data_IF_302618957115
#
_entry.id   IF_302618957115
#
_cell.length_a   1.000
_cell.length_b   1.000
_cell.length_c   1.000
_cell.angle_alpha   90.00
_cell.angle_beta   90.00
_cell.angle_gamma   90.00
#
_symmetry.space_group_name_H-M   'P 1'
#
loop_
_entity.id
_entity.type
_entity.pdbx_description
1 polymer ?
#
# COMPACT_ATOMS: atom_id res chain seq x y z
N UNK A 1 -4.16 4.06 6.08
CA UNK A 1 -3.58 5.00 6.01
C UNK A 1 -2.86 6.18 7.47
N UNK A 2 -1.42 5.92 7.18
CA UNK A 2 -0.81 6.62 8.01
C UNK A 2 -1.64 7.89 8.63
N UNK A 3 -1.17 8.57 9.82
CA UNK A 3 -2.27 9.40 10.71
C UNK A 3 -1.21 9.93 11.96
N UNK A 4 -1.43 11.19 12.13
CA UNK A 4 -0.54 12.20 12.87
C UNK A 4 -1.62 12.93 13.67
N UNK A 5 -1.61 12.73 15.04
CA UNK A 5 -2.75 13.25 16.25
C UNK A 5 -2.00 13.78 16.71
N UNK A 6 -2.11 15.51 17.57
CA UNK A 6 -1.33 16.22 18.12
C UNK A 6 -2.63 16.34 19.28
N UNK A 7 -2.02 16.07 20.41
CA UNK A 7 -2.29 15.90 21.59
C UNK A 7 -1.90 17.68 22.66
N UNK A 8 -2.64 18.38 23.25
CA UNK A 8 -2.37 19.13 23.80
C UNK A 8 -2.32 18.89 25.69
N UNK A 9 -1.51 19.21 26.18
CA UNK A 9 -1.42 19.11 27.59
C UNK A 9 -1.83 20.40 28.55
N UNK A 10 -2.59 20.39 29.45
CA UNK A 10 -2.08 21.19 30.76
C UNK A 10 -0.81 21.45 31.64
N UNK A 11 -0.59 22.31 32.40
CA UNK A 11 0.60 21.71 33.15
C UNK A 11 0.67 20.50 34.33
N UNK A 12 -0.66 20.67 34.43
CA UNK A 12 -0.93 19.07 35.14
C UNK A 12 -1.49 17.93 34.59
N UNK A 13 -1.21 18.01 33.18
CA UNK A 13 -0.97 16.87 32.06
C UNK A 13 -2.31 16.37 32.36
N UNK A 14 -3.29 16.87 32.26
CA UNK A 14 -4.94 17.37 31.54
C UNK A 14 -4.68 17.29 30.05
N UNK A 15 -5.63 16.45 29.38
CA UNK A 15 -5.72 16.46 27.90
C UNK A 15 -6.49 17.90 27.96
N UNK A 16 -5.97 18.80 27.31
CA UNK A 16 -6.79 20.20 27.07
C UNK A 16 -7.19 19.74 25.10
N UNK A 17 -6.77 19.00 24.36
CA UNK A 17 -7.71 19.04 23.12
C UNK A 17 -6.68 17.94 22.85
N UNK A 18 -7.29 16.93 21.71
CA UNK A 18 -6.83 16.04 21.07
C UNK A 18 -7.75 16.23 19.64
N UNK A 19 -6.62 16.47 18.22
CA UNK A 19 -6.55 16.70 16.83
C UNK A 19 -5.74 15.69 16.24
N UNK A 20 -6.58 15.19 14.97
CA UNK A 20 -5.96 14.65 13.70
C UNK A 20 -5.96 15.60 12.73
N UNK A 21 -4.30 15.59 11.91
CA UNK A 21 -3.99 16.25 11.00
C UNK A 21 -4.67 15.70 9.93
N UNK A 22 -5.67 16.77 9.06
CA UNK A 22 -6.19 16.44 7.88
C UNK A 22 -5.41 16.89 6.46
N UNK A 23 -5.16 16.15 5.58
CA UNK A 23 -4.98 16.23 4.30
C UNK A 23 -5.82 15.94 2.96
N UNK A 24 -6.19 16.78 2.06
CA UNK A 24 -7.06 16.97 1.19
C UNK A 24 -6.69 15.35 0.20
N UNK A 25 -5.51 14.89 -0.06
CA UNK A 25 -5.28 13.68 -0.69
C UNK A 25 -6.21 11.90 -0.37
N UNK A 26 -7.12 11.28 -0.72
CA UNK A 26 -7.60 10.08 -0.34
C UNK A 26 -6.55 9.13 0.32
N UNK A 27 -5.58 8.93 -0.45
CA UNK A 27 -4.60 8.04 -0.91
C UNK A 27 -2.88 8.63 -0.57
N UNK A 28 -2.65 8.84 0.76
CA UNK A 28 -1.16 9.56 1.15
C UNK A 28 -1.10 8.95 2.27
N UNK A 29 0.87 9.19 2.01
CA UNK A 29 1.92 8.92 3.62
C UNK A 29 1.98 10.27 3.97
N UNK A 30 2.28 9.96 5.83
CA UNK A 30 2.58 11.34 6.64
C UNK A 30 3.09 10.40 7.58
N UNK A 31 4.19 11.31 7.74
CA UNK A 31 5.46 10.45 9.14
C UNK A 31 5.93 12.11 9.74
N UNK A 32 6.76 11.68 10.54
CA UNK A 32 7.32 12.30 11.59
C UNK A 32 8.77 12.54 11.23
N UNK A 33 9.32 13.51 10.41
CA UNK A 33 10.52 13.74 10.36
C UNK A 33 11.37 13.92 11.42
N UNK A 34 12.33 14.44 11.77
CA UNK A 34 13.82 14.71 12.61
C UNK A 34 13.09 16.07 13.59
N UNK A 35 12.80 16.03 14.73
CA UNK A 35 11.97 16.95 15.77
C UNK A 35 13.24 16.77 16.79
N UNK A 36 14.15 17.60 16.73
CA UNK A 36 14.74 17.72 18.20
C UNK A 36 15.07 18.34 19.11
N UNK A 37 14.29 19.23 18.62
CA UNK A 37 14.05 20.88 19.95
C UNK A 37 12.86 21.12 20.66
N UNK A 38 12.92 20.54 21.87
CA UNK A 38 11.80 19.95 22.92
C UNK A 38 11.31 21.14 23.27
N UNK A 39 11.88 22.51 23.17
CA UNK A 39 10.67 23.54 23.23
C UNK A 39 10.08 24.01 21.87
N UNK A 40 10.01 23.71 20.85
CA UNK A 40 9.45 23.72 19.70
C UNK A 40 8.47 24.12 19.48
N UNK A 41 7.58 25.33 19.12
CA UNK A 41 6.37 25.88 18.38
C UNK A 41 5.84 24.81 17.16
N UNK A 42 6.76 24.36 16.65
CA UNK A 42 5.97 23.69 15.36
C UNK A 42 6.71 22.01 15.33
N UNK A 43 6.33 21.56 14.46
CA UNK A 43 6.98 19.96 14.05
C UNK A 43 7.03 20.05 12.87
N UNK A 44 7.44 19.40 11.88
CA UNK A 44 8.36 19.08 10.61
C UNK A 44 7.96 17.50 10.70
N UNK A 45 6.93 17.25 9.09
CA UNK A 45 6.73 15.95 8.81
C UNK A 45 6.62 15.64 7.31
N UNK A 46 7.18 14.78 7.17
CA UNK A 46 7.28 14.20 5.90
C UNK A 46 5.64 13.78 5.22
N UNK A 47 5.40 14.44 4.29
CA UNK A 47 4.23 14.17 3.76
C UNK A 47 4.38 13.82 1.65
N UNK A 48 3.59 12.53 1.51
CA UNK A 48 3.83 12.49 0.01
C UNK A 48 2.61 11.84 0.05
N UNK A 49 1.65 11.88 -1.54
CA UNK A 49 1.04 10.71 -1.93
C UNK A 49 1.09 10.05 -3.47
N UNK A 50 0.59 9.10 -3.96
CA UNK A 50 1.14 8.89 -5.24
C UNK A 50 0.63 9.59 -5.77
N UNK A 51 0.62 10.75 -6.43
CA UNK A 51 0.69 11.99 -7.11
C UNK A 51 1.44 13.39 -6.57
N UNK A 52 1.33 13.74 -5.41
CA UNK A 52 2.42 14.24 -4.88
C UNK A 52 3.91 13.74 -4.40
N UNK A 53 4.64 14.60 -4.94
CA UNK A 53 6.15 14.22 -4.99
C UNK A 53 6.74 14.25 -3.48
N UNK A 54 7.74 13.42 -2.60
CA UNK A 54 7.57 14.11 -1.00
C UNK A 54 7.78 15.38 -0.65
N UNK A 55 7.32 15.58 0.28
CA UNK A 55 7.35 17.06 1.04
C UNK A 55 7.78 17.08 2.31
N UNK A 56 8.80 17.65 3.20
CA UNK A 56 8.58 18.18 4.49
C UNK A 56 8.05 19.41 4.24
N UNK A 57 6.86 19.58 5.32
CA UNK A 57 6.03 20.59 6.12
C UNK A 57 6.46 20.82 7.15
N UNK A 58 6.75 22.00 7.34
CA UNK A 58 6.45 22.80 9.08
C UNK A 58 5.16 22.99 9.63
N UNK A 59 4.90 22.48 10.50
CA UNK A 59 3.09 22.05 11.15
C UNK A 59 3.32 22.97 12.03
N UNK A 60 2.81 24.19 12.45
CA UNK A 60 2.66 25.32 13.90
C UNK A 60 1.89 24.41 15.02
N UNK A 61 2.34 24.04 15.86
CA UNK A 61 1.77 23.39 16.91
C UNK A 61 0.41 24.07 17.63
N UNK A 62 0.25 25.78 17.25
CA UNK A 62 -0.57 26.71 17.73
C UNK A 62 -2.09 26.47 16.48
N UNK A 63 -1.59 26.50 15.87
CA UNK A 63 -3.32 26.07 14.41
C UNK A 63 -2.67 24.98 13.79
N UNK A 64 -2.71 23.78 13.73
CA UNK A 64 -1.54 22.64 13.19
C UNK A 64 -2.67 22.14 11.80
N UNK A 65 -4.13 22.70 11.25
CA UNK A 65 -4.32 22.97 10.49
C UNK A 65 -4.22 24.00 9.41
N UNK A 66 -4.11 25.29 9.72
CA UNK A 66 -4.19 26.22 9.22
C UNK A 66 -2.67 26.79 8.60
N UNK A 67 -1.70 26.85 9.56
CA UNK A 67 -0.74 26.94 9.98
C UNK A 67 0.55 26.21 9.43
N UNK A 68 0.66 25.78 8.03
CA UNK A 68 1.49 25.08 7.50
C UNK A 68 2.08 25.79 6.38
N UNK A 69 3.84 25.38 6.53
CA UNK A 69 4.63 25.50 5.07
C UNK A 69 5.21 24.61 4.74
N UNK A 70 5.33 24.41 3.20
CA UNK A 70 6.44 23.37 2.63
C UNK A 70 7.41 23.94 2.56
N UNK A 71 8.69 23.70 3.50
CA UNK A 71 9.98 24.11 3.72
C UNK A 71 10.94 23.18 2.22
N UNK A 72 10.37 22.00 1.91
CA UNK A 72 11.37 21.66 0.74
C UNK A 72 10.12 20.33 -0.24
N UNK A 73 10.41 20.14 -0.98
CA UNK A 73 9.51 19.35 -1.98
C UNK A 73 11.31 18.48 -2.86
N UNK A 74 10.54 17.32 -2.85
CA UNK A 74 11.89 16.15 -3.78
C UNK A 74 10.95 17.15 -5.31
N UNK A 75 12.05 17.71 -5.99
CA UNK A 75 11.88 18.07 -7.54
C UNK A 75 12.01 16.77 -8.37
N UNK A 76 11.01 16.86 -9.39
CA UNK A 76 10.83 15.75 -10.38
C UNK A 76 11.01 16.31 -11.40
N UNK A 77 11.25 16.00 -12.66
CA UNK A 77 11.87 16.89 -14.24
C UNK A 77 10.84 16.43 -15.05
N UNK A 78 10.27 17.25 -15.28
CA UNK A 78 9.22 17.13 -16.35
C UNK A 78 8.09 16.61 -15.81
N UNK A 79 7.72 16.24 -14.61
CA UNK A 79 6.46 15.23 -13.87
C UNK A 79 5.07 16.94 -13.66
N UNK A 80 4.40 16.55 -14.64
CA UNK A 80 2.98 17.86 -14.28
C UNK A 80 2.12 16.78 -13.05
N UNK A 81 1.80 16.79 -12.26
CA UNK A 81 1.00 16.72 -11.22
C UNK A 81 -0.32 16.62 -11.66
N UNK A 82 -0.77 17.32 -12.56
CA UNK A 82 -2.34 17.66 -12.95
C UNK A 82 -2.39 16.65 -14.18
N UNK A 83 -1.66 15.84 -14.75
CA UNK A 83 -1.77 14.56 -15.98
C UNK A 83 -2.39 13.49 -14.94
N UNK A 84 -2.09 13.58 -13.41
CA UNK A 84 -2.60 12.34 -13.08
C UNK A 84 -3.65 12.61 -11.49
N UNK A 85 -4.05 11.49 -11.37
CA UNK A 85 -5.38 11.28 -10.37
C UNK A 85 -4.80 9.94 -9.40
N UNK A 86 -5.07 9.77 -7.90
CA UNK A 86 -4.91 8.99 -7.07
C UNK A 86 -6.60 8.89 -6.65
N UNK A 87 -7.21 7.33 -6.43
CA UNK A 87 -7.78 7.15 -5.87
C UNK A 87 -8.14 6.25 -4.77
N UNK A 88 -8.38 5.73 -3.67
CA UNK A 88 -8.51 5.03 -2.87
C UNK A 88 -10.01 4.63 -2.86
N UNK A 89 -10.03 3.46 -3.00
CA UNK A 89 -11.38 2.62 -2.76
C UNK A 89 -11.45 0.94 -2.43
N UNK A 90 -12.34 0.35 -1.93
CA UNK A 90 -12.81 -1.10 -1.28
C UNK A 90 -13.31 -2.39 -2.50
N UNK A 91 -12.31 -3.57 -2.29
CA UNK A 91 -13.41 -4.54 -3.19
C UNK A 91 -13.61 -5.37 -2.01
N UNK A 92 -14.91 -6.67 -2.35
CA UNK A 92 -15.18 -7.16 -1.19
C UNK A 92 -14.08 -8.46 -1.64
N UNK A 93 -13.53 -8.78 -0.82
CA UNK A 93 -13.16 -10.25 -0.35
C UNK A 93 -14.64 -11.47 -0.45
N UNK A 94 -13.64 -12.47 -1.41
CA UNK A 94 -14.64 -13.76 -1.52
C UNK A 94 -15.04 -14.24 0.36
N UNK A 95 -14.98 -13.89 1.42
CA UNK A 95 -15.11 -14.57 2.54
C UNK A 95 -16.33 -13.30 2.93
N UNK A 96 -17.32 -12.71 1.86
CA UNK A 96 -18.44 -11.77 2.32
C UNK A 96 -18.55 -10.62 3.03
N UNK A 97 -17.41 -10.47 4.01
CA UNK A 97 -17.80 -9.63 4.93
C UNK A 97 -15.61 -8.61 5.00
N UNK A 98 -14.86 -8.84 4.44
CA UNK A 98 -14.24 -8.43 4.52
C UNK A 98 -14.02 -7.17 3.17
N UNK A 99 -13.61 -6.22 3.39
CA UNK A 99 -13.28 -4.94 2.14
C UNK A 99 -11.95 -4.65 2.25
N UNK A 100 -11.58 -5.23 1.18
CA UNK A 100 -9.78 -5.08 0.41
C UNK A 100 -9.64 -3.69 0.22
N UNK A 101 -8.76 -2.82 1.27
CA UNK A 101 -8.91 -1.58 0.36
C UNK A 101 -7.27 -2.03 -0.69
N UNK A 102 -7.35 -1.13 -1.89
CA UNK A 102 -6.82 -0.43 -3.04
C UNK A 102 -6.69 0.40 -3.21
N UNK A 103 -4.97 1.18 -3.75
CA UNK A 103 -4.68 2.40 -3.85
C UNK A 103 -4.42 2.85 -5.55
N UNK A 104 -5.37 3.23 -6.31
CA UNK A 104 -4.84 3.32 -7.75
C UNK A 104 -3.87 4.59 -8.15
N UNK A 105 -3.13 5.01 -8.66
CA UNK A 105 -2.48 6.11 -9.40
C UNK A 105 -2.44 5.95 -11.04
N UNK A 106 -2.85 6.60 -11.67
CA UNK A 106 -3.12 6.86 -13.06
C UNK A 106 -2.72 7.64 -13.68
N UNK A 107 -2.90 8.27 -15.23
CA UNK A 107 -3.18 9.09 -15.68
C UNK A 107 -4.48 9.29 -15.96
N UNK A 108 -4.84 10.42 -15.76
CA UNK A 108 -6.41 11.25 -16.24
C UNK A 108 -7.22 10.72 -17.55
N UNK A 109 -6.46 11.47 -18.75
CA UNK A 109 -6.55 10.56 -19.77
C UNK A 109 -7.10 9.76 -20.23
N UNK A 110 -6.17 8.23 -19.31
CA UNK A 110 -5.95 6.97 -20.20
C UNK A 110 -7.35 6.49 -19.02
N UNK A 111 -7.54 6.81 -17.88
CA UNK A 111 -9.03 6.60 -16.68
C UNK A 111 -9.84 6.58 -17.34
N UNK A 112 -10.04 7.79 -18.18
CA UNK A 112 -11.20 8.42 -18.44
C UNK A 112 -11.89 7.72 -19.86
N UNK A 113 -10.74 6.92 -20.63
CA UNK A 113 -11.14 6.21 -21.94
C UNK A 113 -12.02 4.59 -21.26
N UNK A 114 -11.23 4.09 -20.17
CA UNK A 114 -11.98 2.74 -19.49
C UNK A 114 -13.35 3.00 -18.71
N UNK A 115 -13.58 4.10 -17.99
CA UNK A 115 -14.72 4.59 -17.40
C UNK A 115 -15.67 4.94 -17.75
N UNK A 116 -15.74 5.99 -18.94
CA UNK A 116 -16.86 6.44 -19.78
C UNK A 116 -16.99 6.25 -21.04
N UNK A 117 -15.65 5.10 -21.99
CA UNK A 117 -16.12 4.50 -23.24
C UNK A 117 -15.93 3.58 -22.86
N UNK A 118 -15.53 2.70 -21.70
CA UNK A 118 -15.28 1.36 -21.74
C UNK A 118 -14.41 0.55 -22.23
N UNK A 119 -12.92 1.54 -22.72
CA UNK A 119 -11.85 0.55 -23.38
C UNK A 119 -11.11 0.19 -22.25
N UNK A 120 -11.02 -1.17 -22.39
CA UNK A 120 -9.91 -2.02 -21.24
C UNK A 120 -8.50 -1.39 -21.33
N UNK A 121 -7.96 -1.12 -20.40
CA UNK A 121 -6.38 -0.62 -20.54
C UNK A 121 -5.56 -1.72 -19.37
N UNK A 122 -4.11 -1.04 -19.37
CA UNK A 122 -3.31 -2.11 -18.66
C UNK A 122 -3.57 -1.64 -17.38
N UNK A 123 -3.22 -2.86 -16.30
CA UNK A 123 -3.21 -2.55 -15.51
C UNK A 123 -2.11 -3.34 -14.34
N UNK A 124 -1.08 -2.62 -13.62
CA UNK A 124 -0.11 -3.23 -12.99
C UNK A 124 -0.56 -3.00 -11.56
N UNK A 125 -0.45 -4.23 -11.09
CA UNK A 125 -0.82 -4.44 -9.20
C UNK A 125 0.61 -5.01 -8.47
N UNK A 126 0.45 -4.32 -7.57
CA UNK A 126 1.46 -4.58 -6.59
C UNK A 126 1.16 -5.11 -5.37
N UNK A 127 1.69 -6.15 -4.33
CA UNK A 127 1.14 -6.52 -3.30
C UNK A 127 2.49 -6.93 -2.36
N UNK A 128 2.18 -6.68 -1.33
CA UNK A 128 3.62 -7.62 -0.13
C UNK A 128 2.10 -8.31 0.75
N UNK A 129 2.03 -7.88 1.89
CA UNK A 129 0.81 -8.58 2.77
C UNK A 129 1.91 -9.51 3.39
N UNK A 130 2.87 -9.41 3.93
CA UNK A 130 3.59 -9.75 5.15
C UNK A 130 4.23 -9.17 6.34
N UNK A 131 4.57 -9.83 7.55
CA UNK A 131 5.06 -9.39 8.74
C UNK A 131 4.30 -7.60 8.87
N UNK A 132 2.44 -7.78 8.86
CA UNK A 132 2.05 -6.57 9.06
C UNK A 132 2.72 -5.14 8.74
N UNK A 133 3.54 -5.50 7.50
CA UNK A 133 3.99 -4.00 6.67
C UNK A 133 3.41 -3.58 5.81
N UNK A 134 2.81 -2.09 5.95
CA UNK A 134 2.37 -1.52 5.17
C UNK A 134 2.80 -1.31 4.11
N UNK A 135 1.90 -1.46 2.95
CA UNK A 135 2.78 -0.49 1.61
C UNK A 135 2.11 0.71 1.46
N UNK A 136 2.50 2.23 1.84
CA UNK A 136 2.34 3.27 1.83
C UNK A 136 2.35 3.68 0.42
N UNK A 137 1.18 4.54 0.60
CA UNK A 137 0.67 5.48 -0.90
C UNK A 137 1.64 6.12 -0.93
N UNK A 138 2.74 5.83 -1.29
CA UNK A 138 4.02 7.38 -1.46
C UNK A 138 4.36 7.43 -3.11
N UNK A 139 4.54 8.29 -3.48
CA UNK A 139 5.11 9.39 -4.67
C UNK A 139 6.45 8.40 -5.22
N UNK A 140 6.85 7.68 -6.19
CA UNK A 140 7.43 6.74 -7.30
C UNK A 140 8.18 7.58 -8.27
N UNK A 141 9.15 8.27 -8.82
CA UNK A 141 9.24 8.22 -10.22
C UNK A 141 10.17 7.42 -10.76
N UNK A 142 10.01 6.19 -10.26
CA UNK A 142 10.32 5.00 -11.06
C UNK A 142 8.98 4.31 -11.71
N UNK A 143 8.00 4.66 -10.77
CA UNK A 143 6.77 4.57 -11.26
C UNK A 143 5.96 5.71 -12.94
N UNK A 144 6.71 6.49 -12.63
CA UNK A 144 5.68 7.40 -14.15
C UNK A 144 6.03 6.94 -15.64
N UNK A 145 7.65 6.16 -15.60
CA UNK A 145 7.29 5.59 -16.87
C UNK A 145 6.18 4.32 -17.69
N UNK A 146 5.68 3.46 -16.53
CA UNK A 146 4.50 3.12 -17.04
C UNK A 146 2.98 3.75 -16.75
N UNK A 147 2.84 4.86 -16.10
CA UNK A 147 1.75 5.49 -16.30
C UNK A 147 1.48 6.51 -17.44
N UNK A 148 3.20 7.01 -17.80
CA UNK A 148 3.15 7.59 -19.43
C UNK A 148 3.14 6.85 -20.27
N UNK A 149 3.01 5.58 -20.24
CA UNK A 149 2.81 4.61 -21.00
C UNK A 149 1.37 4.02 -21.06
N UNK A 150 0.39 4.81 -20.09
CA UNK A 150 -1.13 4.36 -20.04
C UNK A 150 -1.44 3.05 -19.54
N UNK A 151 -0.71 2.69 -18.66
CA UNK A 151 -0.53 1.73 -17.09
C UNK A 151 -1.08 2.42 -16.13
N UNK A 152 -2.34 1.73 -15.21
CA UNK A 152 -3.05 2.03 -14.55
C UNK A 152 -1.96 1.66 -13.09
N UNK A 153 -1.27 2.00 -12.05
CA UNK A 153 -0.68 1.33 -11.31
C UNK A 153 -1.74 1.41 -9.87
N UNK A 154 -1.56 -0.20 -9.40
CA UNK A 154 -2.39 -0.41 -8.33
C UNK A 154 -2.00 -1.00 -7.04
N UNK A 155 -1.70 -0.23 -5.77
CA UNK A 155 -1.31 -1.15 -4.57
C UNK A 155 -2.50 -1.93 -4.28
N UNK A 156 -2.57 -3.19 -4.14
CA UNK A 156 -3.56 -3.85 -3.34
C UNK A 156 -2.86 -4.31 -1.96
N UNK A 157 -3.65 -4.15 -1.25
CA UNK A 157 -3.64 -3.82 0.38
C UNK A 157 -3.82 -4.91 0.96
N UNK A 158 -3.44 -6.09 0.96
CA UNK A 158 -3.86 -7.79 1.12
C UNK A 158 -3.82 -7.55 2.86
N UNK A 159 -4.54 -8.51 3.11
CA UNK A 159 -4.21 -9.01 4.53
C UNK A 159 -2.97 -9.74 4.44
N UNK A 160 -2.74 -9.71 5.77
CA UNK A 160 -1.19 -9.77 5.99
C UNK A 160 -0.06 -8.29 6.35
N UNK A 161 -0.71 -7.55 5.70
CA UNK A 161 -0.09 -5.71 5.97
C UNK A 161 -0.87 -5.32 7.31
N UNK A 162 -0.57 -4.27 7.20
CA UNK A 162 -0.72 -3.59 8.26
C UNK A 162 -1.65 -2.06 8.04
N UNK A 163 -2.65 -2.47 7.19
CA UNK A 163 -3.21 -1.02 6.50
C UNK A 163 -4.64 -0.80 7.32
N UNK A 164 -4.88 -2.05 7.81
CA UNK A 164 -6.49 -1.65 8.54
C UNK A 164 -6.05 -2.29 9.90
N UNK A 165 -4.58 -1.89 10.52
CA UNK A 165 -4.36 -2.08 11.75
C UNK A 165 -3.91 -3.81 12.00
N UNK A 166 -3.47 -4.11 13.47
CA UNK A 166 -3.19 -5.06 13.56
C UNK A 166 -3.40 -6.12 13.49
N UNK A 167 -4.90 -6.52 13.37
CA UNK A 167 -5.36 -7.95 12.70
C UNK A 167 -5.75 -7.91 11.97
N UNK A 168 -5.67 -6.68 10.35
CA UNK A 168 -5.28 -7.10 9.23
C UNK A 168 -4.22 -8.13 9.01
N UNK A 169 -3.08 -8.23 9.75
CA UNK A 169 -2.16 -9.29 10.09
C UNK A 169 -2.34 -10.38 10.99
N UNK A 170 -2.99 -10.56 11.90
CA UNK A 170 -2.60 -11.14 12.83
C UNK A 170 -4.35 -12.53 12.83
N UNK A 171 -3.82 -13.65 13.37
CA UNK A 171 -5.32 -14.37 12.97
C UNK A 171 -6.13 -13.73 14.21
N UNK A 172 -7.17 -14.14 13.92
CA UNK A 172 -8.16 -15.29 13.23
C UNK A 172 -8.55 -14.72 11.76
N UNK A 173 -8.48 -13.48 11.40
CA UNK A 173 -8.82 -13.50 9.88
C UNK A 173 -7.72 -12.62 9.27
N UNK A 174 -6.62 -12.34 9.83
CA UNK A 174 -5.58 -11.40 8.99
C UNK A 174 -5.05 -12.61 8.11
N UNK A 175 -3.75 -12.36 7.98
CA UNK A 175 -2.61 -12.89 6.98
C UNK A 175 -1.67 -13.58 7.11
N UNK A 176 -1.62 -14.20 8.32
CA UNK A 176 -0.32 -14.84 9.08
C UNK A 176 -0.86 -16.61 9.55
N UNK A 177 0.36 -16.84 9.72
CA UNK A 177 -0.05 -18.45 10.04
C UNK A 177 -1.23 -19.17 9.17
N UNK A 178 -2.21 -19.77 9.72
CA UNK A 178 -3.29 -20.87 9.38
C UNK A 178 -3.84 -19.88 8.18
N UNK A 179 -3.84 -18.44 8.65
CA UNK A 179 -4.98 -17.47 7.63
C UNK A 179 -3.96 -17.34 6.67
N UNK A 180 -2.65 -17.39 6.48
CA UNK A 180 -1.78 -16.75 5.48
C UNK A 180 -2.48 -17.02 3.87
N UNK A 181 -3.52 -17.94 3.53
CA UNK A 181 -4.44 -17.92 2.11
C UNK A 181 -4.86 -16.62 1.78
N UNK A 182 -5.44 -15.89 2.80
CA UNK A 182 -5.90 -14.64 2.72
C UNK A 182 -5.25 -13.92 2.05
N UNK A 183 -4.04 -13.27 2.14
CA UNK A 183 -3.05 -13.10 1.14
C UNK A 183 -2.98 -12.92 0.17
N UNK A 184 -3.12 -14.05 -0.42
CA UNK A 184 -3.38 -14.95 -1.85
C UNK A 184 -4.63 -14.50 -2.27
N UNK A 185 -5.59 -14.91 -1.57
CA UNK A 185 -7.39 -14.85 -2.15
C UNK A 185 -7.31 -13.32 -2.11
N UNK A 186 -7.10 -12.55 -1.10
CA UNK A 186 -7.31 -11.00 -1.29
C UNK A 186 -6.92 -10.22 -2.91
N UNK A 187 -5.37 -10.78 -3.12
CA UNK A 187 -4.94 -10.48 -4.10
C UNK A 187 -5.73 -10.93 -5.86
N UNK A 188 -6.08 -12.28 -5.46
CA UNK A 188 -6.80 -12.43 -6.60
C UNK A 188 -8.10 -12.38 -6.70
N UNK A 189 -8.76 -11.82 -5.40
CA UNK A 189 -10.11 -11.50 -5.75
C UNK A 189 -10.37 -9.92 -5.84
N UNK A 190 -9.25 -8.62 -6.07
CA UNK A 190 -8.97 -7.67 -6.70
C UNK A 190 -8.32 -7.24 -7.90
N UNK A 191 -7.94 -8.94 -8.48
CA UNK A 191 -7.50 -9.26 -9.82
C UNK A 191 -8.95 -9.15 -10.65
N UNK A 192 -9.63 -10.61 -9.99
CA UNK A 192 -10.80 -10.95 -10.66
C UNK A 192 -11.94 -9.66 -10.58
N UNK A 193 -11.76 -8.57 -9.78
CA UNK A 193 -13.03 -7.59 -9.71
C UNK A 193 -12.38 -6.72 -10.60
N UNK A 194 -11.41 -6.38 -10.98
CA UNK A 194 -11.26 -5.29 -12.04
C UNK A 194 -11.31 -6.09 -13.16
N UNK A 195 -11.38 -7.10 -14.01
CA UNK A 195 -11.82 -8.09 -14.44
C UNK A 195 -12.96 -7.69 -15.16
N UNK A 196 -13.85 -8.59 -14.23
CA UNK A 196 -15.56 -9.27 -14.25
C UNK A 196 -16.36 -8.17 -13.93
N UNK A 197 -15.85 -7.40 -12.62
CA UNK A 197 -17.24 -6.66 -11.91
C UNK A 197 -16.75 -4.85 -12.78
N UNK A 198 -15.37 -4.85 -12.67
CA UNK A 198 -15.20 -3.53 -13.34
C UNK A 198 -14.95 -3.02 -14.62
N UNK A 199 -14.20 -3.95 -15.23
CA UNK A 199 -14.19 -4.53 -16.79
C UNK A 199 -13.23 -3.60 -17.17
N UNK A 200 -12.65 -2.44 -16.06
CA UNK A 200 -11.62 -1.59 -16.49
C UNK A 200 -10.23 -2.06 -17.87
N UNK A 201 -10.30 -3.55 -17.20
CA UNK A 201 -9.00 -4.21 -17.82
C UNK A 201 -9.43 -5.87 -18.23
N UNK A 202 -8.29 -6.79 -18.71
CA UNK A 202 -8.30 -8.11 -18.91
C UNK A 202 -7.14 -8.85 -19.03
N UNK A 203 -7.34 -10.34 -18.42
CA UNK A 203 -6.32 -10.74 -18.27
C UNK A 203 -4.88 -10.62 -18.99
N UNK A 204 -5.15 -10.28 -20.47
CA UNK A 204 -4.03 -9.92 -21.67
C UNK A 204 -3.48 -8.93 -20.87
N UNK A 205 -4.22 -7.67 -20.22
CA UNK A 205 -3.61 -6.31 -20.12
C UNK A 205 -3.32 -6.28 -18.93
N UNK A 206 -3.91 -7.53 -17.91
CA UNK A 206 -2.95 -6.97 -16.27
C UNK A 206 -1.57 -7.80 -16.37
N UNK A 207 -0.84 -7.11 -15.26
CA UNK A 207 0.13 -7.48 -14.86
C UNK A 207 0.58 -7.39 -13.54
N UNK A 208 1.46 -8.05 -12.52
CA UNK A 208 1.79 -7.82 -11.06
C UNK A 208 2.87 -8.05 -10.86
N UNK A 209 3.22 -7.53 -9.38
CA UNK A 209 4.27 -7.32 -8.80
C UNK A 209 4.50 -7.70 -7.75
N UNK A 210 5.60 -8.65 -7.10
CA UNK A 210 6.06 -8.38 -5.45
C UNK A 210 7.08 -8.67 -5.72
N UNK A 211 7.38 -8.34 -4.48
CA UNK A 211 9.58 -8.74 -3.65
C UNK A 211 9.80 -9.15 -2.79
N UNK A 212 10.63 -10.11 -2.27
CA UNK A 212 10.72 -10.56 -1.13
C UNK A 212 9.87 -11.52 -0.59
N UNK A 213 8.73 -11.36 0.54
CA UNK A 213 7.90 -12.20 0.92
C UNK A 213 6.85 -11.51 -0.26
N UNK A 214 6.55 -10.59 -0.48
CA UNK A 214 5.89 -9.91 -2.09
C UNK A 214 6.04 -10.84 -2.80
N UNK A 215 7.20 -11.68 -3.28
CA UNK A 215 7.34 -12.85 -4.20
C UNK A 215 6.61 -13.95 -3.81
N UNK A 216 6.15 -14.32 -3.07
CA UNK A 216 5.22 -15.30 -2.16
C UNK A 216 4.28 -15.43 -2.77
N UNK A 217 3.51 -14.21 -2.71
CA UNK A 217 2.39 -13.26 -2.74
C UNK A 217 2.24 -13.62 -4.26
N UNK A 218 2.74 -12.82 -5.18
CA UNK A 218 2.49 -13.53 -6.30
C UNK A 218 2.56 -14.85 -7.33
N UNK A 219 4.10 -15.51 -6.37
CA UNK A 219 4.42 -17.01 -6.46
C UNK A 219 2.70 -17.65 -6.36
N UNK A 220 2.22 -17.74 -5.16
CA UNK A 220 0.97 -18.33 -4.82
C UNK A 220 -0.53 -17.90 -5.68
N UNK A 221 -0.04 -16.79 -6.04
CA UNK A 221 -1.20 -16.38 -6.63
C UNK A 221 -1.19 -16.92 -8.24
N UNK A 222 -0.31 -16.83 -9.19
CA UNK A 222 -0.26 -17.31 -10.29
C UNK A 222 -0.40 -18.80 -10.25
N UNK A 223 0.17 -19.77 -9.47
CA UNK A 223 0.02 -20.95 -9.02
C UNK A 223 -1.64 -21.12 -9.07
N UNK A 224 -2.55 -20.74 -7.99
CA UNK A 224 -4.01 -20.55 -8.03
C UNK A 224 -5.06 -19.99 -9.09
N UNK A 225 -4.37 -19.19 -10.01
CA UNK A 225 -5.15 -18.67 -10.90
C UNK A 225 -3.88 -18.00 -12.12
N UNK A 226 -3.37 -18.84 -12.68
CA UNK A 226 -2.25 -18.30 -13.89
C UNK A 226 -3.31 -17.75 -15.08
N UNK A 227 -4.19 -18.17 -15.23
CA UNK A 227 -5.09 -17.50 -16.62
C UNK A 227 -5.13 -16.15 -16.32
N UNK A 228 -4.89 -15.70 -15.25
CA UNK A 228 -5.65 -13.55 -14.37
C UNK A 228 -4.69 -12.67 -15.20
N UNK A 229 -3.20 -13.24 -15.29
CA UNK A 229 -2.10 -12.26 -15.37
C UNK A 229 -1.23 -12.46 -16.67
N UNK A 230 -1.19 -11.71 -17.49
CA UNK A 230 -0.60 -11.83 -19.06
C UNK A 230 1.11 -11.75 -18.32
N UNK A 231 1.77 -11.21 -17.41
CA UNK A 231 3.00 -10.99 -16.98
C UNK A 231 2.92 -10.68 -15.24
N UNK A 232 4.00 -11.36 -14.31
CA UNK A 232 4.27 -11.19 -13.29
C UNK A 232 5.79 -11.17 -13.06
N UNK A 233 6.05 -10.51 -11.76
CA UNK A 233 7.32 -9.72 -11.74
C UNK A 233 7.42 -10.43 -10.70
N UNK A 234 8.66 -11.30 -10.42
CA UNK A 234 8.82 -12.02 -8.84
C UNK A 234 10.32 -11.81 -8.07
N UNK A 235 10.56 -10.54 -7.62
CA UNK A 235 11.92 -9.91 -7.22
C UNK A 235 12.57 -10.66 -6.11
N UNK A 236 13.88 -11.11 -6.05
CA UNK A 236 14.38 -11.97 -4.92
C UNK A 236 13.25 -12.79 -4.29
N UNK A 237 12.42 -13.19 -4.82
CA UNK A 237 11.19 -14.00 -4.49
C UNK A 237 10.96 -15.64 -3.06
N UNK A 238 10.29 -15.23 -2.46
CA UNK A 238 10.31 -16.58 -1.48
C UNK A 238 9.58 -17.37 -1.22
N UNK A 239 10.05 -18.47 -2.57
CA UNK A 239 9.23 -19.26 -3.10
C UNK A 239 9.68 -20.53 -2.58
N UNK A 240 10.06 -21.49 -2.14
CA UNK A 240 10.94 -22.17 -1.21
C UNK A 240 10.51 -22.66 -0.04
N UNK A 241 9.40 -22.35 0.17
CA UNK A 241 8.52 -22.46 1.25
C UNK A 241 8.78 -23.53 2.40
N UNK A 242 8.59 -24.91 1.81
CA UNK A 242 9.05 -25.89 2.51
C UNK A 242 10.33 -26.52 3.14
N UNK A 243 11.24 -26.52 1.64
CA UNK A 243 12.29 -26.75 1.92
C UNK A 243 13.17 -25.85 3.03
N UNK A 244 12.77 -24.62 2.84
CA UNK A 244 13.22 -23.67 3.59
C UNK A 244 12.87 -23.45 5.20
N UNK A 245 11.43 -24.02 5.46
CA UNK A 245 11.29 -23.90 6.70
C UNK A 245 11.07 -24.59 7.66
N UNK A 246 11.71 -25.68 7.14
CA UNK A 246 12.13 -27.25 8.08
C UNK A 246 13.40 -27.03 8.53
N UNK A 247 14.14 -26.17 7.71
CA UNK A 247 16.10 -26.37 8.18
C UNK A 247 16.60 -25.03 9.01
N UNK A 248 16.40 -25.09 9.99
CA UNK A 248 17.26 -23.94 10.62
C UNK A 248 18.21 -23.66 10.87
N UNK A 249 19.29 -23.51 9.95
CA UNK A 249 20.60 -23.78 9.83
C UNK A 249 20.60 -22.18 8.31
N UNK A 250 19.36 -22.37 7.84
CA UNK A 250 19.31 -21.40 6.64
C UNK A 250 19.00 -19.95 7.84
N UNK A 251 19.94 -18.93 7.68
CA UNK A 251 19.28 -17.71 8.20
C UNK A 251 17.99 -17.18 8.08
N UNK A 252 17.26 -16.79 9.38
CA UNK A 252 16.16 -16.17 9.66
C UNK A 252 14.87 -17.08 9.88
N UNK A 253 14.85 -18.64 8.96
CA UNK A 253 14.10 -19.77 9.20
C UNK A 253 13.52 -19.98 10.63
N UNK A 254 14.51 -19.87 11.53
CA UNK A 254 13.61 -20.12 12.79
C UNK A 254 12.88 -18.93 13.48
N UNK A 255 13.14 -17.54 13.22
CA UNK A 255 12.72 -16.64 13.77
C UNK A 255 11.43 -16.50 13.24
N UNK A 256 11.61 -17.07 11.47
CA UNK A 256 10.23 -17.02 10.68
C UNK A 256 9.13 -18.19 10.53
N UNK A 257 9.78 -19.10 11.73
CA UNK A 257 8.20 -19.89 12.51
C UNK A 257 7.44 -19.07 12.91
N UNK A 258 7.81 -18.16 13.67
CA UNK A 258 6.80 -16.70 14.28
C UNK A 258 5.62 -16.07 12.66
N UNK A 259 6.13 -16.22 11.96
CA UNK A 259 5.35 -15.75 10.79
C UNK A 259 4.33 -16.99 10.17
N UNK A 260 4.86 -17.92 9.52
CA UNK A 260 4.43 -18.66 9.12
C UNK A 260 4.17 -19.93 9.68
N UNK A 261 4.60 -20.85 10.66
CA UNK A 261 4.02 -21.63 11.35
C UNK A 261 5.69 -22.61 11.55
N UNK A 262 5.67 -23.85 12.03
CA UNK A 262 6.82 -24.18 12.00
C UNK A 262 6.46 -25.62 10.93
N UNK A 263 6.71 -26.24 10.31
CA UNK A 263 6.83 -27.09 9.21
C UNK A 263 7.21 -28.57 10.01
N UNK A 264 8.03 -28.56 10.84
CA UNK A 264 8.52 -30.10 11.99
C UNK A 264 7.18 -30.07 12.64
N UNK A 265 6.35 -29.39 13.17
CA UNK A 265 5.77 -29.90 14.00
C UNK A 265 3.93 -29.99 13.39
#
# INVERSE_FOLDING_TARGET
IPRIWVLRVTKTMNVASLGRLEFDEAAHDVSLAANWEYKAKFIIIGYQSLVSPHQYIKVSLKQPQADREVIKQKMVEGYIQDNYESVRITVPSRDGHTEIPISLVYRKDVMDQARDHGKQVHFHLYAYGTYGVSIEDSFSPSRLPLLDRGIVYVVVHVRGGGEMGRQWYEEPDGGKYLCKKNTFNDFIDVAKWLVEVKKWTKPELLSCEGRSAGGMTIGASINQAPDLFRMAILGVPFVDLMATMVDASIPLTAGEWEEWGNPNE
#
